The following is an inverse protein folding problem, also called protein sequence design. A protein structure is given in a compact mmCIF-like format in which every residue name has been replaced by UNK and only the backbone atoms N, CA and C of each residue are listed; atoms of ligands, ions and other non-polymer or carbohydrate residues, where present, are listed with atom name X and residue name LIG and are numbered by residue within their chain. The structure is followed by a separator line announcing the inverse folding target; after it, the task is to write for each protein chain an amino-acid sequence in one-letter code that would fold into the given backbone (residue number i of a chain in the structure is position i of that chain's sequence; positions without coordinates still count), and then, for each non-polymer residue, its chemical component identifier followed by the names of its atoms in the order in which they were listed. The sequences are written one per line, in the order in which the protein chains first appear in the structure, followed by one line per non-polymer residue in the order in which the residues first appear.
data_IF_948013111199
#
_entry.id   IF_948013111199
#
_cell.length_a   1.000
_cell.length_b   1.000
_cell.length_c   1.000
_cell.angle_alpha   90.00
_cell.angle_beta   90.00
_cell.angle_gamma   90.00
#
_symmetry.space_group_name_H-M   'P 1'
#
loop_
_entity.id
_entity.type
_entity.pdbx_description
1 polymer ?
#
# COMPACT_ATOMS: atom_id res chain seq x y z
N UNK A 1 -82.54 -18.67 0.93
CA UNK A 1 -81.60 -18.76 1.26
C UNK A 1 -80.21 -19.07 0.45
N UNK A 2 -79.77 -17.77 0.12
CA UNK A 2 -78.32 -17.73 -1.00
C UNK A 2 -77.23 -18.11 -0.34
N UNK A 3 -76.85 -19.40 -0.85
CA UNK A 3 -75.34 -20.03 -0.42
C UNK A 3 -74.39 -19.02 -1.24
N UNK A 4 -73.56 -18.64 -0.75
CA UNK A 4 -72.04 -17.43 -1.04
C UNK A 4 -70.87 -18.54 -1.29
N UNK A 5 -71.13 -18.44 -2.59
CA UNK A 5 -69.84 -19.52 -3.42
C UNK A 5 -68.42 -18.62 -3.29
N UNK A 6 -67.87 -19.21 -2.30
CA UNK A 6 -66.47 -18.64 -1.83
C UNK A 6 -65.43 -19.04 -3.08
N UNK A 7 -64.81 -17.83 -3.86
CA UNK A 7 -63.97 -18.94 -5.06
C UNK A 7 -62.57 -19.08 -4.41
N UNK A 8 -62.20 -20.29 -4.91
CA UNK A 8 -60.98 -20.48 -4.43
C UNK A 8 -60.14 -19.85 -5.16
N UNK A 9 -59.35 -18.65 -4.79
CA UNK A 9 -57.82 -18.44 -5.38
C UNK A 9 -57.23 -19.34 -6.20
N UNK A 10 -56.78 -19.59 -7.14
CA UNK A 10 -56.37 -20.55 -7.59
C UNK A 10 -54.39 -20.85 -7.12
N UNK A 11 -53.89 -22.13 -7.03
CA UNK A 11 -52.62 -21.89 -6.29
C UNK A 11 -51.36 -20.98 -6.66
N UNK A 12 -51.70 -20.79 -8.27
CA UNK A 12 -50.51 -19.85 -9.05
C UNK A 12 -50.87 -18.21 -9.02
N UNK A 13 -52.52 -18.26 -8.87
CA UNK A 13 -52.35 -16.70 -8.35
C UNK A 13 -52.10 -16.17 -6.48
N UNK A 14 -51.79 -17.28 -5.90
CA UNK A 14 -51.48 -17.32 -4.28
C UNK A 14 -50.16 -16.99 -4.43
N UNK A 15 -49.19 -17.58 -5.17
CA UNK A 15 -48.09 -17.52 -5.00
C UNK A 15 -47.46 -16.58 -5.78
N UNK A 16 -47.63 -16.07 -7.16
CA UNK A 16 -47.67 -14.47 -7.71
C UNK A 16 -48.17 -13.62 -6.96
N UNK A 17 -48.95 -13.54 -5.86
CA UNK A 17 -49.12 -12.45 -5.05
C UNK A 17 -47.88 -12.55 -3.87
N UNK A 18 -47.59 -13.51 -3.52
CA UNK A 18 -46.89 -13.54 -2.44
C UNK A 18 -45.59 -13.31 -3.28
N UNK A 19 -44.82 -14.07 -4.08
CA UNK A 19 -43.62 -13.62 -5.16
C UNK A 19 -43.97 -11.64 -5.09
N UNK A 20 -44.62 -11.40 -5.27
CA UNK A 20 -44.85 -10.00 -5.70
C UNK A 20 -45.06 -9.00 -4.30
N UNK A 21 -45.14 -9.57 -3.01
CA UNK A 21 -45.23 -8.56 -2.35
C UNK A 21 -43.69 -8.94 -1.49
N UNK A 22 -42.75 -10.12 -1.86
CA UNK A 22 -41.56 -10.33 -1.19
C UNK A 22 -40.47 -9.26 -2.34
N UNK A 23 -40.81 -9.37 -2.85
CA UNK A 23 -39.62 -8.70 -4.28
C UNK A 23 -40.37 -7.55 -3.84
N UNK A 24 -41.25 -6.48 -3.70
CA UNK A 24 -41.57 -5.17 -3.30
C UNK A 24 -40.71 -4.71 -1.30
N UNK A 25 -41.00 -5.69 -0.82
CA UNK A 25 -40.57 -5.74 0.31
C UNK A 25 -38.52 -6.19 0.33
N UNK A 26 -38.08 -6.78 -0.51
CA UNK A 26 -36.83 -6.85 -1.28
C UNK A 26 -36.61 -5.12 -1.56
N UNK A 27 -37.11 -4.62 -2.55
CA UNK A 27 -36.58 -3.47 -3.04
C UNK A 27 -37.10 -2.55 -2.05
N UNK A 28 -38.05 -2.46 -0.92
CA UNK A 28 -38.36 -0.73 -0.33
C UNK A 28 -36.99 -1.34 0.53
N UNK A 29 -36.91 -2.54 1.02
CA UNK A 29 -34.99 -2.31 1.80
C UNK A 29 -33.89 -2.13 1.08
N UNK A 30 -34.17 -2.59 -0.08
CA UNK A 30 -32.78 -1.76 -0.69
C UNK A 30 -32.80 -0.41 -1.20
N UNK A 31 -34.41 0.13 -1.37
CA UNK A 31 -34.40 1.74 -1.41
C UNK A 31 -33.77 2.34 -0.02
N UNK A 32 -34.47 1.87 1.10
CA UNK A 32 -34.14 2.23 2.73
C UNK A 32 -32.58 2.10 3.07
N UNK A 33 -31.84 1.16 2.55
CA UNK A 33 -30.67 1.47 2.65
C UNK A 33 -29.62 1.97 1.92
N UNK A 34 -29.89 2.33 0.86
CA UNK A 34 -29.51 3.09 -0.11
C UNK A 34 -30.14 4.67 0.12
N UNK A 35 -31.14 5.09 0.36
CA UNK A 35 -31.23 6.43 1.35
C UNK A 35 -30.71 6.75 2.81
N UNK A 36 -30.71 5.72 3.25
CA UNK A 36 -29.76 5.90 5.01
C UNK A 36 -28.02 6.16 4.57
N UNK A 37 -27.81 5.40 3.43
CA UNK A 37 -25.80 5.53 3.25
C UNK A 37 -25.88 6.82 2.65
N UNK A 38 -26.65 7.32 1.70
CA UNK A 38 -26.76 8.71 1.14
C UNK A 38 -26.66 9.99 2.12
N UNK A 39 -27.98 9.83 3.11
CA UNK A 39 -28.18 10.24 4.40
C UNK A 39 -26.93 10.59 4.80
N UNK A 40 -26.05 9.35 5.60
CA UNK A 40 -24.99 9.73 5.89
C UNK A 40 -23.65 10.42 5.36
N UNK A 41 -23.79 9.60 4.39
CA UNK A 41 -22.80 10.54 3.69
C UNK A 41 -22.87 12.02 3.42
N UNK A 42 -24.19 12.58 3.54
CA UNK A 42 -24.76 13.99 3.30
C UNK A 42 -23.72 14.32 4.49
N UNK A 43 -24.28 14.01 5.44
CA UNK A 43 -23.92 14.42 7.13
C UNK A 43 -22.82 14.11 7.34
N UNK A 44 -21.69 13.35 6.78
CA UNK A 44 -19.73 13.11 6.74
C UNK A 44 -19.73 14.16 6.39
N UNK A 45 -20.12 14.57 4.87
CA UNK A 45 -19.84 15.84 4.26
C UNK A 45 -20.22 17.19 4.06
N UNK A 46 -21.29 17.00 5.45
CA UNK A 46 -21.19 18.41 5.63
C UNK A 46 -20.34 19.23 6.87
N UNK A 47 -20.15 20.53 7.00
CA UNK A 47 -19.25 20.91 7.68
C UNK A 47 -19.69 20.90 9.25
N UNK A 48 -20.60 20.14 9.58
CA UNK A 48 -20.79 20.03 11.16
C UNK A 48 -20.00 18.90 11.77
N UNK A 49 -19.07 17.98 11.05
CA UNK A 49 -18.17 17.03 11.31
C UNK A 49 -17.26 17.02 10.93
N UNK A 50 -15.81 18.24 10.84
CA UNK A 50 -14.53 18.90 9.81
C UNK A 50 -14.19 17.15 10.02
N UNK A 51 -13.49 16.47 11.15
CA UNK A 51 -12.45 15.15 11.30
C UNK A 51 -12.90 14.35 10.73
N UNK A 52 -14.87 14.09 10.66
CA UNK A 52 -14.87 12.72 10.25
C UNK A 52 -15.01 12.96 8.35
N UNK A 53 -15.10 14.29 7.88
CA UNK A 53 -15.50 14.93 6.81
C UNK A 53 -14.12 14.81 6.11
N UNK A 54 -13.06 14.79 6.79
CA UNK A 54 -11.60 15.07 6.58
C UNK A 54 -11.17 13.61 6.29
N UNK A 55 -11.55 12.59 7.28
CA UNK A 55 -11.65 11.58 7.37
C UNK A 55 -11.59 10.41 6.57
N UNK A 56 -13.20 11.26 5.62
CA UNK A 56 -13.61 10.67 4.90
C UNK A 56 -13.22 10.90 3.22
N UNK A 57 -12.59 12.14 2.76
CA UNK A 57 -12.60 12.62 1.95
C UNK A 57 -10.83 12.25 1.45
N UNK A 58 -10.12 12.69 2.41
CA UNK A 58 -8.54 11.64 2.16
C UNK A 58 -8.70 10.08 2.19
N UNK A 59 -9.40 9.20 2.46
CA UNK A 59 -9.48 8.07 2.22
C UNK A 59 -10.30 7.35 1.36
N UNK A 60 -11.22 8.21 0.45
CA UNK A 60 -12.12 7.81 -0.16
C UNK A 60 -11.13 8.15 -1.65
N UNK A 61 -10.10 9.39 -1.72
CA UNK A 61 -9.41 9.83 -2.44
C UNK A 61 -7.97 8.63 -3.33
N UNK A 62 -7.76 7.90 -1.96
CA UNK A 62 -6.94 6.75 -2.29
C UNK A 62 -7.36 5.37 -2.86
N UNK A 63 -8.62 5.44 -2.87
CA UNK A 63 -9.40 4.06 -3.21
C UNK A 63 -9.10 4.27 -5.12
N UNK A 64 -8.88 3.45 -5.65
CA UNK A 64 -9.20 3.68 -7.04
C UNK A 64 -10.37 3.62 -8.09
N UNK A 65 -11.48 3.33 -7.10
CA UNK A 65 -12.98 3.09 -7.91
C UNK A 65 -13.70 4.16 -7.27
N UNK A 66 -13.66 4.38 -5.97
CA UNK A 66 -14.74 5.37 -4.87
C UNK A 66 -14.48 6.55 -4.97
N UNK A 67 -13.59 7.48 -5.74
CA UNK A 67 -12.66 8.64 -5.16
C UNK A 67 -14.63 9.42 -6.17
N UNK A 68 -14.83 9.25 -6.75
CA UNK A 68 -16.06 10.13 -7.19
C UNK A 68 -17.13 10.20 -6.27
N UNK A 69 -17.18 9.48 -5.03
CA UNK A 69 -18.14 9.57 -4.02
C UNK A 69 -18.09 10.96 -3.38
N UNK A 70 -16.79 11.59 -3.38
CA UNK A 70 -16.36 13.05 -2.79
C UNK A 70 -17.31 13.72 -3.57
N UNK A 71 -16.69 14.00 -4.82
CA UNK A 71 -17.15 14.55 -5.26
C UNK A 71 -19.02 14.90 -5.15
N UNK A 72 -19.90 13.91 -5.46
CA UNK A 72 -21.13 13.85 -5.01
C UNK A 72 -21.68 15.30 -4.64
N UNK A 73 -20.66 15.30 -2.87
CA UNK A 73 -21.05 16.12 -2.00
C UNK A 73 -20.23 16.96 -2.10
N UNK A 74 -19.59 17.31 -2.62
CA UNK A 74 -18.03 18.62 -2.77
C UNK A 74 -17.48 19.08 -3.73
N UNK A 75 -17.63 20.20 -3.87
CA UNK A 75 -16.71 20.81 -5.02
C UNK A 75 -15.45 20.36 -4.86
N UNK A 76 -14.31 20.77 -6.45
CA UNK A 76 -13.14 20.51 -6.50
C UNK A 76 -12.59 21.09 -5.53
N UNK A 77 -12.56 22.82 -5.12
CA UNK A 77 -12.47 23.74 -4.26
C UNK A 77 -11.96 23.19 -2.63
N UNK A 78 -13.58 22.39 -2.45
CA UNK A 78 -13.73 21.81 -1.47
C UNK A 78 -12.88 20.60 -1.00
N UNK A 79 -12.89 20.14 -1.98
CA UNK A 79 -11.82 18.55 -1.84
C UNK A 79 -10.34 19.03 -1.31
N UNK A 80 -10.19 19.87 -2.05
CA UNK A 80 -8.36 20.53 -2.56
C UNK A 80 -8.12 21.15 -1.00
N UNK A 81 -9.37 21.93 -0.36
CA UNK A 81 -9.42 22.83 0.78
C UNK A 81 -8.61 21.17 1.87
N UNK A 82 -9.58 20.45 1.75
CA UNK A 82 -9.49 19.18 2.97
C UNK A 82 -7.91 17.99 2.49
N UNK A 83 -7.38 18.48 1.39
CA UNK A 83 -6.37 17.87 1.05
C UNK A 83 -5.36 18.75 1.67
N UNK A 84 -4.94 19.87 1.27
CA UNK A 84 -4.14 20.42 1.72
C UNK A 84 -3.78 20.85 3.25
N UNK A 85 -4.98 20.70 3.92
CA UNK A 85 -5.08 20.68 5.32
C UNK A 85 -4.45 19.18 5.74
N UNK A 86 -4.88 17.91 5.01
CA UNK A 86 -4.04 16.91 5.31
C UNK A 86 -2.53 16.88 4.57
N UNK A 87 -2.25 17.20 4.03
CA UNK A 87 -0.78 17.29 3.22
C UNK A 87 0.48 17.04 4.11
N UNK A 88 1.38 16.81 3.27
CA UNK A 88 2.56 16.37 3.40
C UNK A 88 3.62 17.46 2.55
N UNK A 89 4.78 18.12 4.26
CA UNK A 89 5.61 19.30 3.43
C UNK A 89 6.77 18.26 2.25
N UNK A 90 6.91 18.28 1.09
CA UNK A 90 7.98 17.99 0.28
C UNK A 90 9.61 18.42 1.17
N UNK A 91 10.23 16.79 1.04
CA UNK A 91 11.70 16.36 1.44
C UNK A 91 12.36 16.76 0.39
N UNK A 92 13.29 17.85 0.37
CA UNK A 92 13.87 18.64 -0.89
C UNK A 92 15.80 17.95 -0.32
N UNK A 93 15.83 16.73 -0.47
CA UNK A 93 16.87 15.84 0.10
C UNK A 93 17.35 14.72 -0.57
N UNK A 94 17.97 14.42 -1.25
CA UNK A 94 19.24 13.03 -2.18
C UNK A 94 18.86 11.95 -0.63
N UNK A 95 19.00 10.74 -1.21
CA UNK A 95 20.08 9.71 0.48
C UNK A 95 21.67 9.69 0.16
N UNK A 96 21.67 10.00 1.88
CA UNK A 96 23.34 10.15 2.13
C UNK A 96 23.55 8.64 2.49
N UNK A 97 24.11 7.86 1.54
CA UNK A 97 24.73 6.76 1.49
C UNK A 97 25.60 6.95 2.49
N UNK A 98 26.62 7.73 2.70
CA UNK A 98 27.26 7.82 4.11
C UNK A 98 26.63 7.09 5.61
N UNK A 99 25.29 7.12 5.66
CA UNK A 99 24.40 6.99 6.85
C UNK A 99 24.09 5.38 6.87
N UNK A 100 24.35 5.02 6.05
CA UNK A 100 24.27 3.45 5.87
C UNK A 100 25.72 2.45 5.68
N UNK A 101 25.80 1.82 6.98
CA UNK A 101 27.06 1.12 7.18
C UNK A 101 26.10 -0.37 7.29
N UNK A 102 26.60 -1.07 5.80
CA UNK A 102 26.88 -2.23 5.46
C UNK A 102 27.70 -3.34 5.78
N UNK A 103 27.53 -4.23 6.56
CA UNK A 103 28.66 -5.24 7.03
C UNK A 103 29.80 -4.57 8.06
N UNK A 104 29.09 -3.76 8.82
CA UNK A 104 30.00 -3.34 9.92
C UNK A 104 29.49 -4.31 11.24
N UNK A 105 30.64 -5.56 11.38
CA UNK A 105 30.78 -5.63 12.70
C UNK A 105 30.45 -4.75 13.50
N UNK A 106 29.27 -4.38 14.20
CA UNK A 106 28.79 -3.90 15.61
C UNK A 106 30.20 -4.12 16.53
N UNK A 107 31.13 -2.90 16.60
CA UNK A 107 32.06 -2.88 17.60
C UNK A 107 31.82 -2.99 18.94
N UNK A 108 31.79 -3.80 19.43
CA UNK A 108 32.14 -4.63 20.61
C UNK A 108 32.42 -3.63 21.54
N UNK A 109 32.53 -2.73 21.91
CA UNK A 109 33.65 -2.23 22.92
C UNK A 109 33.62 -3.26 24.00
N UNK A 110 34.66 -4.32 24.08
CA UNK A 110 34.64 -5.06 24.68
C UNK A 110 35.46 -4.75 26.54
N UNK A 111 34.85 -4.16 27.41
CA UNK A 111 35.48 -4.17 28.51
C UNK A 111 35.41 -5.16 29.49
N UNK A 112 36.61 -5.72 29.10
CA UNK A 112 36.74 -7.09 29.75
C UNK A 112 35.93 -7.78 30.87
N UNK A 113 36.14 -8.87 30.63
CA UNK A 113 35.94 -10.13 31.98
C UNK A 113 35.01 -10.70 31.72
N UNK A 114 35.72 -12.29 31.46
CA UNK A 114 35.42 -14.00 31.71
C UNK A 114 34.22 -14.50 30.64
N UNK A 115 35.22 -15.54 30.36
CA UNK A 115 35.04 -16.65 29.57
C UNK A 115 33.29 -17.25 29.54
N UNK A 116 32.73 -17.79 28.77
CA UNK A 116 31.60 -19.57 28.67
C UNK A 116 30.45 -18.61 28.94
N UNK A 117 29.72 -18.51 27.93
CA UNK A 117 28.10 -18.69 27.25
C UNK A 117 28.53 -19.53 26.51
N UNK A 118 28.18 -20.82 26.14
CA UNK A 118 27.42 -21.22 24.67
C UNK A 118 26.39 -21.16 24.73
N UNK A 119 25.66 -20.30 24.00
CA UNK A 119 24.42 -20.42 23.13
C UNK A 119 24.09 -19.17 22.67
N UNK A 120 24.66 -18.72 21.47
CA UNK A 120 24.18 -17.43 20.45
C UNK A 120 23.65 -18.36 19.79
N UNK A 121 22.52 -18.35 19.81
CA UNK A 121 21.21 -18.86 19.29
C UNK A 121 21.73 -18.16 17.80
N UNK A 122 21.14 -18.97 16.54
CA UNK A 122 22.11 -18.39 15.23
C UNK A 122 20.95 -17.10 15.37
N UNK A 123 21.57 -15.87 15.37
CA UNK A 123 20.46 -14.46 14.81
C UNK A 123 19.93 -15.00 13.53
N UNK A 124 18.69 -15.06 13.77
CA UNK A 124 17.59 -15.20 12.71
C UNK A 124 17.68 -14.07 11.40
N UNK A 125 18.17 -13.91 10.31
CA UNK A 125 18.44 -13.12 9.22
C UNK A 125 17.25 -12.48 8.51
N UNK A 126 16.18 -12.86 9.34
CA UNK A 126 14.59 -12.38 8.81
C UNK A 126 13.79 -12.02 10.68
N UNK A 127 13.91 -11.33 10.94
CA UNK A 127 12.49 -10.91 11.96
C UNK A 127 11.08 -10.50 11.72
N UNK A 128 10.30 -11.09 12.36
CA UNK A 128 8.90 -10.88 11.84
C UNK A 128 8.46 -10.35 13.26
N UNK A 129 7.69 -8.80 13.48
CA UNK A 129 7.33 -8.10 14.49
C UNK A 129 5.72 -7.63 13.77
N UNK A 130 4.73 -8.08 14.96
CA UNK A 130 3.48 -7.48 14.74
C UNK A 130 3.38 -6.46 15.22
N UNK A 131 2.98 -5.49 14.34
CA UNK A 131 2.58 -3.90 14.73
C UNK A 131 1.33 -3.84 14.90
N UNK A 132 0.71 -2.82 16.09
CA UNK A 132 -0.76 -2.55 15.84
C UNK A 132 -0.83 -1.03 16.31
N UNK A 133 -1.44 -0.56 15.55
CA UNK A 133 -2.15 0.76 15.59
C UNK A 133 -3.53 1.09 16.28
N UNK A 134 -4.04 2.10 16.07
CA UNK A 134 -5.60 2.72 16.82
C UNK A 134 -6.67 2.29 15.59
N UNK A 135 -5.87 1.92 14.09
CA UNK A 135 -6.92 1.83 13.13
C UNK A 135 -6.42 0.64 12.20
N UNK A 136 -5.46 -0.15 12.54
CA UNK A 136 -4.47 -0.97 11.71
C UNK A 136 -3.74 -2.09 12.73
N UNK A 137 -3.86 -3.33 12.10
CA UNK A 137 -2.49 -4.34 12.32
C UNK A 137 -1.86 -4.04 11.09
N UNK A 138 -0.25 -4.64 11.60
CA UNK A 138 0.41 -4.62 10.31
C UNK A 138 1.47 -5.39 10.75
N UNK A 139 2.43 -6.28 10.00
CA UNK A 139 4.02 -7.23 10.11
C UNK A 139 4.70 -6.00 9.10
N UNK A 140 5.26 -5.98 10.33
CA UNK A 140 7.07 -5.59 10.17
C UNK A 140 8.04 -7.01 9.97
N UNK A 141 8.56 -6.85 8.79
CA UNK A 141 9.69 -7.89 8.94
C UNK A 141 11.26 -7.12 8.43
N UNK A 142 11.76 -7.37 9.03
CA UNK A 142 13.95 -7.06 9.45
C UNK A 142 14.19 -8.03 8.70
N UNK A 143 15.08 -7.85 7.46
CA UNK A 143 15.95 -8.15 6.58
C UNK A 143 17.21 -7.75 7.22
N UNK A 144 18.35 -8.13 8.17
CA UNK A 144 19.21 -7.79 8.46
C UNK A 144 20.72 -7.80 6.82
N UNK A 145 20.50 -8.73 5.79
CA UNK A 145 21.26 -8.77 4.88
C UNK A 145 20.47 -8.09 3.56
N UNK A 146 21.04 -6.79 3.52
CA UNK A 146 20.07 -6.04 2.09
C UNK A 146 20.34 -6.53 1.28
N UNK A 147 21.52 -7.21 0.97
CA UNK A 147 22.09 -8.14 -0.68
C UNK A 147 21.06 -9.13 -0.45
N UNK A 148 19.92 -9.61 0.37
CA UNK A 148 19.02 -10.79 -0.36
C UNK A 148 17.97 -9.95 -1.01
N UNK A 149 17.80 -8.41 -0.58
CA UNK A 149 16.25 -8.11 -1.45
C UNK A 149 16.76 -7.98 -2.58
N UNK A 150 15.97 -8.14 -3.48
CA UNK A 150 15.85 -8.15 -5.02
C UNK A 150 14.40 -7.77 -5.73
N UNK A 151 14.48 -7.27 -7.06
CA UNK A 151 13.27 -6.88 -7.19
C UNK A 151 12.69 -8.25 -8.56
N UNK A 152 11.61 -9.62 -7.92
CA UNK A 152 11.32 -10.03 -8.69
C UNK A 152 10.39 -9.47 -9.61
N UNK A 153 9.91 -10.26 -11.27
CA UNK A 153 9.49 -9.10 -12.21
C UNK A 153 8.96 -10.50 -13.13
N UNK A 154 7.44 -9.98 -13.66
CA UNK A 154 7.38 -11.06 -14.90
C UNK A 154 7.62 -10.56 -15.88
N UNK A 155 8.50 -10.13 -16.45
CA UNK A 155 8.82 -9.20 -17.91
C UNK A 155 9.55 -10.48 -18.14
N UNK A 156 9.27 -10.82 -20.13
CA UNK A 156 8.44 -9.73 -20.58
C UNK A 156 6.89 -9.76 -20.49
N UNK A 157 6.45 -8.49 -20.37
CA UNK A 157 5.35 -8.02 -19.83
C UNK A 157 4.51 -8.66 -20.59
N UNK A 158 3.14 -9.34 -19.68
CA UNK A 158 1.83 -9.46 -20.38
C UNK A 158 0.58 -8.99 -19.82
N UNK A 159 -0.38 -9.41 -20.31
CA UNK A 159 -1.75 -8.50 -19.77
C UNK A 159 -2.01 -9.18 -18.49
N UNK A 160 -1.75 -10.63 -18.04
CA UNK A 160 -1.69 -10.85 -16.62
C UNK A 160 -0.82 -11.03 -15.60
N UNK A 161 -0.49 -10.67 -14.85
CA UNK A 161 0.34 -10.72 -13.58
C UNK A 161 0.07 -12.27 -12.53
N UNK A 162 0.65 -11.86 -11.85
CA UNK A 162 1.20 -13.65 -10.87
C UNK A 162 0.85 -13.25 -9.76
N UNK A 163 0.21 -13.89 -8.57
CA UNK A 163 0.48 -13.86 -7.19
C UNK A 163 1.37 -13.32 -6.51
N UNK A 164 1.76 -13.12 -5.24
CA UNK A 164 2.87 -13.08 -4.91
C UNK A 164 3.78 -13.87 -4.16
N UNK A 165 3.17 -15.41 -3.88
CA UNK A 165 3.87 -15.98 -3.73
C UNK A 165 4.12 -17.03 -4.88
N UNK A 166 3.46 -16.67 -6.04
CA UNK A 166 4.36 -17.04 -7.56
C UNK A 166 5.46 -16.38 -7.77
N UNK A 167 5.83 -15.31 -7.53
CA UNK A 167 6.63 -14.44 -7.72
C UNK A 167 8.13 -15.06 -7.09
N UNK A 168 7.63 -15.03 -5.83
CA UNK A 168 8.81 -15.41 -4.49
C UNK A 168 9.04 -16.56 -4.89
N UNK A 169 8.16 -18.07 -5.36
CA UNK A 169 8.25 -19.27 -5.25
C UNK A 169 9.04 -18.97 -6.40
N UNK A 170 8.83 -18.28 -7.53
CA UNK A 170 9.41 -18.77 -8.86
C UNK A 170 11.02 -18.34 -8.96
N UNK A 171 11.08 -17.68 -8.21
CA UNK A 171 12.46 -16.81 -8.14
C UNK A 171 13.34 -17.68 -6.94
N UNK A 172 12.91 -18.80 -5.90
CA UNK A 172 13.52 -19.13 -5.16
C UNK A 172 13.78 -18.53 -3.81
N UNK A 173 13.28 -17.51 -3.88
CA UNK A 173 12.66 -16.98 -2.83
C UNK A 173 12.17 -17.11 -1.39
N UNK A 174 12.68 -16.80 -0.35
CA UNK A 174 11.74 -17.04 0.74
C UNK A 174 10.26 -16.18 1.29
N UNK A 175 10.47 -14.92 1.41
CA UNK A 175 9.77 -13.85 1.40
C UNK A 175 9.79 -12.78 0.25
N UNK A 176 7.90 -11.66 0.09
CA UNK A 176 8.25 -10.95 -0.22
C UNK A 176 7.20 -10.08 0.02
N UNK A 177 7.16 -8.73 -0.42
CA UNK A 177 5.83 -7.79 -0.49
C UNK A 177 5.61 -7.16 -2.04
N UNK A 178 4.38 -6.85 -2.48
CA UNK A 178 4.13 -6.37 -3.51
C UNK A 178 5.11 -5.29 -3.96
N UNK A 179 5.21 -4.97 -5.10
CA UNK A 179 6.23 -3.31 -5.40
C UNK A 179 5.55 -2.06 -5.44
N UNK A 180 5.64 -1.19 -6.99
CA UNK A 180 5.15 -0.20 -7.11
C UNK A 180 3.93 -0.47 -8.24
N UNK A 181 3.36 0.87 -8.44
CA UNK A 181 2.25 1.12 -9.63
C UNK A 181 2.33 0.08 -10.65
N UNK A 182 1.13 -0.23 -10.95
CA UNK A 182 1.06 -1.36 -11.96
C UNK A 182 -1.00 -0.74 -12.49
N UNK A 183 -1.06 -1.29 -13.53
CA UNK A 183 -2.59 -1.41 -13.80
C UNK A 183 -3.10 -2.85 -13.68
N UNK A 184 -3.96 -2.08 -12.02
CA UNK A 184 -4.81 -3.11 -11.49
C UNK A 184 -6.26 -3.36 -11.88
N UNK A 185 -6.31 -2.83 -12.60
CA UNK A 185 -7.66 -2.90 -13.25
C UNK A 185 -8.56 -4.48 -13.78
N UNK A 186 -9.45 -4.63 -13.09
CA UNK A 186 -9.79 -6.34 -13.20
C UNK A 186 -9.28 -7.17 -12.40
N UNK A 187 -7.79 -6.80 -11.60
CA UNK A 187 -6.87 -7.59 -11.19
C UNK A 187 -5.64 -8.62 -12.34
N UNK A 188 -5.88 -7.53 -12.92
CA UNK A 188 -5.03 -7.93 -14.05
C UNK A 188 -3.73 -8.06 -14.02
N UNK A 189 -3.29 -7.05 -13.40
CA UNK A 189 -1.80 -6.87 -12.69
C UNK A 189 -0.57 -7.56 -13.60
N UNK A 190 -0.63 -7.38 -14.52
CA UNK A 190 0.12 -7.75 -15.86
C UNK A 190 1.34 -6.85 -16.17
N UNK A 191 0.81 -5.44 -16.21
CA UNK A 191 1.66 -4.69 -16.69
C UNK A 191 1.96 -3.28 -15.19
N UNK A 192 3.35 -3.09 -15.85
CA UNK A 192 3.73 -1.97 -14.88
C UNK A 192 3.30 -0.48 -14.99
N UNK A 193 3.40 0.74 -14.25
CA UNK A 193 3.47 1.74 -14.72
C UNK A 193 4.95 2.77 -13.91
N UNK A 194 5.31 3.75 -14.48
CA UNK A 194 6.35 4.33 -14.38
C UNK A 194 7.98 3.40 -15.01
N UNK A 195 8.68 3.07 -14.16
CA UNK A 195 9.75 2.72 -14.46
C UNK A 195 10.09 1.44 -13.47
N UNK A 196 10.37 0.44 -14.47
CA UNK A 196 10.86 -0.93 -13.53
C UNK A 196 13.03 -1.48 -14.01
N UNK A 197 13.28 -1.41 -13.12
CA UNK A 197 14.75 -1.73 -13.11
C UNK A 197 14.77 -3.19 -12.37
N UNK A 198 15.53 -4.32 -12.98
CA UNK A 198 15.65 -5.71 -11.67
C UNK A 198 17.08 -5.75 -12.45
N UNK A 199 17.96 -6.37 -11.55
CA UNK A 199 19.24 -6.71 -11.95
C UNK A 199 19.73 -6.00 -12.27
N UNK A 200 19.63 -4.67 -12.68
CA UNK A 200 20.30 -3.51 -13.44
C UNK A 200 20.25 -3.36 -14.63
N UNK A 201 18.81 -4.03 -15.37
CA UNK A 201 18.21 -3.86 -16.21
C UNK A 201 16.97 -3.07 -16.36
N UNK A 202 17.16 -2.07 -16.96
CA UNK A 202 15.84 -1.57 -17.37
C UNK A 202 14.93 -2.18 -18.17
N UNK A 203 13.90 -2.46 -17.31
CA UNK A 203 12.39 -3.46 -18.59
C UNK A 203 11.18 -2.70 -18.79
N UNK A 204 11.12 -1.22 -18.29
CA UNK A 204 9.93 -0.59 -17.93
C UNK A 204 10.69 0.85 -18.02
N UNK A 205 10.52 1.56 -18.71
CA UNK A 205 10.92 3.17 -18.44
C UNK A 205 9.86 4.19 -19.67
N UNK A 206 8.73 4.84 -18.46
CA UNK A 206 7.66 5.38 -19.32
C UNK A 206 7.31 6.21 -17.84
N UNK A 207 8.62 7.34 -17.66
CA UNK A 207 8.46 8.31 -16.47
C UNK A 207 6.99 9.46 -16.65
N UNK A 208 6.86 9.82 -17.45
CA UNK A 208 5.70 10.77 -17.69
C UNK A 208 3.66 9.93 -17.96
N UNK A 209 4.36 8.71 -17.64
CA UNK A 209 2.83 8.20 -17.95
C UNK A 209 1.75 8.19 -16.67
N UNK A 210 2.45 8.53 -15.74
CA UNK A 210 1.89 9.49 -14.32
C UNK A 210 2.23 10.72 -13.77
N UNK A 211 1.90 11.23 -13.10
CA UNK A 211 2.31 12.97 -12.48
C UNK A 211 2.90 12.23 -11.32
N UNK A 212 4.19 12.95 -10.94
CA UNK A 212 5.04 12.82 -9.55
C UNK A 212 5.80 11.59 -9.36
N UNK A 213 6.24 11.16 -9.69
CA UNK A 213 6.84 9.52 -10.44
C UNK A 213 8.20 9.60 -9.01
N UNK A 214 7.85 9.08 -8.17
CA UNK A 214 9.03 8.46 -7.62
C UNK A 214 10.10 6.98 -7.69
N UNK A 215 11.14 6.99 -7.94
CA UNK A 215 11.84 6.22 -7.95
C UNK A 215 12.33 5.45 -6.63
N UNK A 216 12.28 3.90 -6.10
CA UNK A 216 12.31 3.53 -5.17
C UNK A 216 12.73 1.76 -5.22
N UNK A 217 14.06 2.21 -4.63
CA UNK A 217 14.82 0.68 -5.01
C UNK A 217 16.28 0.89 -4.25
N UNK A 218 16.83 -0.28 -4.78
CA UNK A 218 18.24 -0.06 -3.74
C UNK A 218 19.35 -0.48 -5.24
N UNK A 219 20.43 0.72 -4.85
CA UNK A 219 21.56 0.36 -5.94
C UNK A 219 22.45 -0.82 -5.75
N UNK A 220 23.64 -0.83 -6.48
CA UNK A 220 24.80 -1.38 -6.40
C UNK A 220 25.71 -2.24 -5.18
N UNK A 221 25.19 -1.02 -4.32
CA UNK A 221 26.04 -0.90 -2.73
C UNK A 221 24.82 -1.08 -1.76
N UNK A 222 23.51 -1.96 -2.58
CA UNK A 222 22.57 -2.34 -1.50
C UNK A 222 22.24 -1.46 -0.32
N UNK A 223 22.22 -0.11 -0.68
CA UNK A 223 21.86 1.41 -0.36
C UNK A 223 19.87 1.81 -1.17
N UNK A 224 18.97 2.05 -0.42
CA UNK A 224 17.51 1.75 -0.48
C UNK A 224 17.77 3.45 -1.24
N UNK A 225 17.42 3.60 -2.18
CA UNK A 225 17.45 5.18 -3.26
C UNK A 225 15.73 5.70 -3.20
N UNK A 226 15.95 6.60 -2.75
CA UNK A 226 14.16 7.19 -3.00
C UNK A 226 14.46 8.43 -3.75
N UNK A 227 14.23 8.92 -5.28
CA UNK A 227 14.70 9.59 -6.21
C UNK A 227 13.15 10.29 -6.77
N UNK A 228 13.15 11.20 -6.46
CA UNK A 228 12.08 12.34 -7.43
C UNK A 228 12.35 12.43 -8.59
N UNK A 229 11.85 11.73 -9.87
CA UNK A 229 11.95 11.48 -11.23
C UNK A 229 11.18 12.42 -11.82
N UNK A 230 10.13 13.20 -11.17
CA UNK A 230 8.26 13.93 -12.04
C UNK A 230 9.43 14.68 -12.88
N UNK A 231 8.85 15.10 -14.08
CA UNK A 231 9.01 15.74 -14.80
C UNK A 231 10.24 15.35 -15.94
N UNK A 232 11.12 14.47 -15.68
CA UNK A 232 12.23 13.68 -16.26
C UNK A 232 11.65 13.00 -17.63
N UNK A 233 12.64 13.31 -18.67
CA UNK A 233 12.20 12.38 -19.71
C UNK A 233 13.05 10.58 -19.63
N UNK A 234 12.37 9.99 -20.46
CA UNK A 234 13.33 8.47 -20.34
C UNK A 234 14.64 8.59 -20.58
N UNK A 235 15.37 9.29 -21.37
CA UNK A 235 16.99 9.30 -21.20
C UNK A 235 17.49 9.88 -19.95
N UNK A 236 16.72 10.77 -19.36
CA UNK A 236 17.29 11.25 -18.03
C UNK A 236 17.10 10.44 -17.40
N UNK A 237 16.12 9.74 -16.78
CA UNK A 237 15.71 8.78 -16.13
C UNK A 237 16.47 6.96 -16.49
N UNK A 238 16.82 7.03 -17.36
CA UNK A 238 18.18 6.07 -17.89
C UNK A 238 19.74 6.42 -17.50
N UNK A 239 19.89 7.90 -17.83
CA UNK A 239 20.94 8.12 -17.26
C UNK A 239 21.25 8.40 -15.81
N UNK A 240 20.22 8.77 -15.07
CA UNK A 240 20.22 8.64 -13.72
C UNK A 240 20.66 7.18 -13.04
N UNK A 241 19.62 6.34 -13.55
CA UNK A 241 19.92 4.95 -13.04
C UNK A 241 20.95 4.00 -13.38
N UNK A 242 21.96 4.51 -14.48
CA UNK A 242 23.07 4.30 -14.67
C UNK A 242 23.86 5.22 -13.81
N UNK A 243 23.99 6.44 -13.26
CA UNK A 243 24.89 7.03 -12.46
C UNK A 243 24.56 6.62 -11.29
N UNK A 244 23.90 6.49 -10.94
CA UNK A 244 23.85 5.77 -9.63
C UNK A 244 23.26 4.23 -9.29
N UNK A 245 24.01 3.61 -10.30
CA UNK A 245 23.91 2.29 -10.49
C UNK A 245 22.48 1.55 -10.05
N UNK A 246 21.49 1.89 -10.14
CA UNK A 246 20.32 1.18 -9.29
C UNK A 246 20.10 0.08 -10.44
N UNK A 247 20.34 -1.02 -9.28
CA UNK A 247 19.70 -3.01 -8.88
C UNK A 247 18.52 -2.76 -9.35
N UNK A 248 17.68 -2.83 -8.44
CA UNK A 248 16.28 -2.98 -8.58
C UNK A 248 15.67 -1.67 -7.93
N UNK A 249 14.36 -1.63 -8.97
CA UNK A 249 13.83 -0.28 -8.60
C UNK A 249 12.17 -0.42 -9.19
N UNK A 250 11.12 0.07 -8.35
CA UNK A 250 9.81 0.48 -8.77
C UNK A 250 9.29 1.52 -8.87
N UNK A 251 8.38 2.36 -9.18
CA UNK A 251 7.99 3.48 -9.01
C UNK A 251 6.34 3.76 -8.24
N UNK A 252 6.40 4.75 -7.63
CA UNK A 252 4.98 5.13 -6.89
C UNK A 252 4.73 6.80 -6.99
N UNK A 253 3.79 6.73 -6.78
CA UNK A 253 3.08 8.14 -7.02
C UNK A 253 3.29 9.28 -5.94
N UNK A 254 3.23 10.42 -6.31
CA UNK A 254 3.44 11.28 -4.96
C UNK A 254 2.44 12.15 -5.97
N UNK A 255 1.32 12.64 -5.26
CA UNK A 255 0.41 13.25 -5.89
C UNK A 255 -0.21 13.97 -4.53
N UNK A 256 -0.91 15.43 -4.00
CA UNK A 256 -2.21 15.77 -3.51
C UNK A 256 -2.85 16.48 -4.20
N UNK A 257 -3.97 15.90 -4.75
CA UNK A 257 -4.69 16.79 -5.65
C UNK A 257 -6.04 16.83 -5.64
N UNK A 258 -7.29 16.80 -6.01
CA UNK A 258 -8.53 16.82 -5.70
C UNK A 258 -8.75 15.45 -6.44
N UNK A 259 -7.81 14.38 -6.66
CA UNK A 259 -8.22 13.36 -7.39
C UNK A 259 -7.04 11.97 -6.77
N UNK A 260 -6.18 12.76 -6.08
CA UNK A 260 -5.20 11.72 -5.22
C UNK A 260 -4.52 12.26 -4.21
N UNK A 261 -4.61 11.57 -3.44
CA UNK A 261 -3.47 11.86 -1.78
C UNK A 261 -2.80 10.84 -1.68
N UNK A 262 -1.41 11.41 -2.26
CA UNK A 262 -0.42 9.61 -2.33
C UNK A 262 0.76 10.68 -1.93
N UNK A 263 1.39 9.89 -0.57
CA UNK A 263 2.74 10.18 -0.46
C UNK A 263 3.56 9.63 -0.61
N UNK A 264 5.16 9.56 -1.22
CA UNK A 264 6.04 8.48 -1.28
C UNK A 264 6.91 8.92 -0.36
N UNK A 265 7.94 9.45 -0.44
CA UNK A 265 8.99 9.75 0.61
C UNK A 265 8.35 10.10 1.86
N UNK A 266 8.85 9.17 3.05
CA UNK A 266 8.43 9.40 4.25
C UNK A 266 9.62 9.82 5.40
N UNK A 267 10.30 9.39 4.70
CA UNK A 267 11.78 9.30 6.34
C UNK A 267 13.27 9.53 4.81
N UNK A 268 13.90 10.61 4.94
CA UNK A 268 15.10 10.66 4.15
C UNK A 268 16.15 11.09 5.24
N UNK A 269 17.37 10.82 5.39
CA UNK A 269 18.20 10.81 6.24
C UNK A 269 17.82 11.25 7.83
N UNK A 270 17.14 10.40 8.02
CA UNK A 270 16.66 10.68 9.75
C UNK A 270 15.72 11.59 9.71
N UNK A 271 15.49 12.36 8.81
CA UNK A 271 14.52 13.37 8.57
C UNK A 271 12.99 13.08 8.06
N UNK A 272 12.22 12.76 9.39
CA UNK A 272 10.90 12.52 9.07
C UNK A 272 10.23 13.24 8.21
N UNK A 273 9.26 13.17 7.37
CA UNK A 273 8.55 14.23 6.43
C UNK A 273 7.64 14.74 7.68
N UNK A 274 7.52 16.51 7.46
CA UNK A 274 6.56 17.35 7.78
C UNK A 274 5.18 16.94 7.57
N UNK A 275 3.99 16.90 8.43
CA UNK A 275 2.61 16.55 8.07
C UNK A 275 1.52 17.37 8.25
N UNK A 276 0.44 17.87 7.89
CA UNK A 276 -0.62 18.65 8.40
C UNK A 276 -1.64 17.42 8.64
N UNK A 277 -2.29 17.24 9.70
CA UNK A 277 -3.04 16.58 10.01
C UNK A 277 -2.52 14.95 9.91
N UNK A 278 -3.42 14.16 9.48
CA UNK A 278 -2.65 13.11 9.22
C UNK A 278 -1.99 12.46 7.99
N UNK A 279 -1.80 13.80 7.56
CA UNK A 279 -0.74 13.51 5.72
C UNK A 279 -1.94 12.53 4.90
N UNK A 280 -2.37 11.92 4.83
CA UNK A 280 -3.44 11.16 4.38
C UNK A 280 -4.75 10.34 4.63
N UNK A 281 -5.57 9.62 4.23
CA UNK A 281 -6.64 9.02 4.41
C UNK A 281 -6.21 7.80 4.86
N UNK A 282 -6.85 6.65 5.56
CA UNK A 282 -6.62 5.55 5.98
C UNK A 282 -6.78 4.34 4.95
N UNK A 283 -5.79 3.69 4.79
CA UNK A 283 -5.54 2.48 3.77
C UNK A 283 -4.52 1.53 3.91
N UNK A 284 -5.16 0.18 3.60
CA UNK A 284 -3.95 -0.83 3.80
C UNK A 284 -2.96 -0.02 3.30
N UNK A 285 -1.49 -0.51 3.77
CA UNK A 285 0.06 0.53 2.95
C UNK A 285 0.97 -0.82 2.96
N UNK A 286 1.92 -0.55 2.47
CA UNK A 286 2.70 -1.33 1.80
C UNK A 286 4.38 -0.05 1.86
N UNK A 287 5.49 -0.23 2.89
CA UNK A 287 6.43 0.49 3.28
C UNK A 287 7.69 -0.28 3.12
N UNK A 288 8.70 0.20 2.57
CA UNK A 288 9.90 -0.06 2.52
C UNK A 288 11.17 1.10 3.02
N UNK A 289 11.94 0.81 4.02
CA UNK A 289 12.58 1.33 4.97
C UNK A 289 14.44 0.83 4.92
N UNK A 290 15.09 1.49 5.21
CA UNK A 290 16.50 1.12 5.55
C UNK A 290 17.29 1.78 6.77
N UNK A 291 17.48 0.76 7.94
CA UNK A 291 18.56 1.63 9.23
C UNK A 291 19.92 1.50 8.86
N UNK A 292 20.77 2.20 9.56
CA UNK A 292 21.68 2.72 9.37
C UNK A 292 22.70 1.86 9.60
N UNK A 293 22.34 0.41 10.29
CA UNK A 293 22.85 -1.01 9.82
C UNK A 293 23.07 -1.65 8.48
N UNK A 294 22.18 -0.81 7.87
CA UNK A 294 22.32 -1.68 6.66
C UNK A 294 20.52 -2.56 6.32
N UNK A 295 20.27 -3.15 7.46
CA UNK A 295 18.62 -3.48 7.86
C UNK A 295 17.52 -3.24 6.91
N UNK A 296 17.35 -3.81 6.12
CA UNK A 296 15.53 -3.68 5.59
C UNK A 296 14.83 -3.78 6.16
N UNK A 297 13.94 -2.62 6.48
CA UNK A 297 12.61 -2.40 6.78
C UNK A 297 11.12 -2.88 5.75
N UNK A 298 10.80 -3.87 5.57
CA UNK A 298 9.60 -4.25 4.73
C UNK A 298 8.23 -4.01 5.91
N UNK A 299 7.58 -3.35 5.79
CA UNK A 299 5.90 -2.97 6.49
C UNK A 299 4.60 -3.13 5.63
N UNK A 300 3.79 -3.65 6.10
CA UNK A 300 2.48 -3.91 5.37
C UNK A 300 1.52 -4.05 6.47
N UNK A 301 0.34 -3.16 6.12
CA UNK A 301 -0.64 -3.08 7.36
C UNK A 301 -2.18 -3.69 5.99
N UNK A 302 -2.87 -3.89 7.05
CA UNK A 302 -4.56 -4.31 7.19
C UNK A 302 -5.22 -2.74 6.38
N UNK A 303 -6.67 -2.99 6.73
CA UNK A 303 -7.52 -2.43 6.44
C UNK A 303 -8.55 -2.33 5.66
N UNK A 304 -9.43 -1.38 5.44
CA UNK A 304 -10.70 -1.28 4.72
C UNK A 304 -11.76 -2.30 5.42
N UNK A 305 -11.87 -2.46 6.20
CA UNK A 305 -12.57 -3.01 7.39
C UNK A 305 -12.24 -4.90 7.11
N UNK A 306 -11.68 -4.92 6.44
CA UNK A 306 -10.87 -6.51 7.69
C UNK A 306 -10.16 -6.38 9.09
N UNK A 307 -10.73 -7.34 9.66
CA UNK A 307 -10.47 -7.67 10.76
C UNK A 307 -11.19 -6.30 12.00
N UNK A 308 -12.07 -5.85 11.22
CA UNK A 308 -12.89 -4.39 11.62
C UNK A 308 -11.48 -2.76 11.85
N UNK A 309 -10.42 -2.58 10.79
CA UNK A 309 -9.67 -1.96 10.64
C UNK A 309 -9.97 -1.41 9.45
N UNK A 310 -9.84 0.33 9.36
CA UNK A 310 -9.93 1.05 8.43
C UNK A 310 -8.74 0.96 7.79
N UNK A 311 -7.48 0.64 8.54
CA UNK A 311 -5.97 1.11 7.63
C UNK A 311 -5.17 2.26 8.35
N UNK A 312 -4.50 2.18 7.69
CA UNK A 312 -3.46 2.94 8.00
C UNK A 312 -3.18 4.34 7.70
N UNK A 313 -2.83 5.80 8.00
CA UNK A 313 -2.19 6.63 7.25
C UNK A 313 -0.64 6.67 6.92
N UNK A 314 -0.64 8.09 5.81
CA UNK A 314 1.49 8.33 5.92
C UNK A 314 1.97 8.39 7.51
N UNK A 315 1.32 9.08 8.19
CA UNK A 315 1.60 9.61 9.15
C UNK A 315 1.75 8.25 10.18
N UNK A 316 1.41 7.40 10.78
CA UNK A 316 0.97 6.05 10.89
C UNK A 316 2.40 5.55 10.27
N UNK A 317 3.10 5.32 9.13
CA UNK A 317 3.66 5.10 8.33
C UNK A 317 4.80 5.65 8.85
N UNK A 318 5.53 6.55 8.98
CA UNK A 318 6.54 7.42 9.36
C UNK A 318 6.61 7.31 10.69
N UNK A 319 5.55 6.97 11.45
CA UNK A 319 5.74 6.69 13.27
C UNK A 319 6.42 4.61 13.50
N UNK A 320 6.09 4.51 12.39
CA UNK A 320 6.42 2.96 12.34
C UNK A 320 7.99 2.79 12.41
N UNK A 321 8.05 3.64 10.82
CA UNK A 321 9.72 3.97 10.18
C UNK A 321 10.37 4.36 11.40
N UNK A 322 10.10 5.19 12.00
CA UNK A 322 11.13 6.09 12.96
C UNK A 322 11.24 4.89 13.97
N UNK A 323 9.60 4.28 14.47
CA UNK A 323 10.20 3.50 16.00
C UNK A 323 11.09 2.18 15.56
N UNK A 324 11.01 1.90 14.35
CA UNK A 324 12.16 1.00 13.62
C UNK A 324 13.60 1.01 13.30
N UNK A 325 13.57 2.61 13.20
CA UNK A 325 15.18 3.46 12.83
C UNK A 325 15.24 3.20 11.63
N UNK A 326 14.39 3.41 11.30
CA UNK A 326 14.68 3.72 9.69
C UNK A 326 15.54 5.05 9.51
N UNK A 327 16.29 5.40 8.45
CA UNK A 327 17.26 6.20 8.32
C UNK A 327 16.43 6.82 7.00
N UNK A 328 16.13 5.94 5.95
CA UNK A 328 15.13 6.37 5.00
C UNK A 328 14.04 5.44 4.65
N UNK A 329 13.08 5.67 4.27
CA UNK A 329 12.02 4.93 4.30
C UNK A 329 11.18 5.63 2.93
N UNK A 330 10.09 4.77 2.39
CA UNK A 330 9.45 5.10 1.64
C UNK A 330 8.19 4.22 1.54
N UNK A 331 6.87 5.10 1.12
CA UNK A 331 5.49 4.28 1.06
C UNK A 331 5.84 3.85 -0.35
N UNK A 332 4.88 2.49 -0.63
CA UNK A 332 5.13 1.81 -1.82
C UNK A 332 3.63 1.64 -2.62
N UNK A 333 3.03 0.90 -3.43
CA UNK A 333 1.83 1.14 -3.76
C UNK A 333 0.91 0.46 -2.72
N UNK A 334 -0.29 0.85 -2.39
CA UNK A 334 -1.28 0.52 -0.92
C UNK A 334 -2.57 -0.19 -1.79
N UNK A 335 -3.43 -0.19 -0.40
CA UNK A 335 -5.14 -1.07 -1.14
C UNK A 335 -5.23 -2.13 -1.02
N UNK A 336 -5.46 -2.67 -2.19
CA UNK A 336 -5.23 -4.01 -3.28
C UNK A 336 -4.21 -4.66 -2.97
N UNK A 337 -3.28 -3.95 -3.35
CA UNK A 337 -1.82 -3.96 -3.81
C UNK A 337 -0.91 -4.90 -2.67
N UNK A 338 -1.23 -4.28 -1.29
CA UNK A 338 -0.89 -4.45 -0.02
C UNK A 338 -0.58 -5.96 0.44
N UNK A 339 0.73 -6.49 0.32
CA UNK A 339 0.62 -7.95 0.99
C UNK A 339 1.87 -8.24 1.09
N UNK A 340 1.97 -9.05 1.92
CA UNK A 340 3.36 -9.99 2.57
C UNK A 340 3.10 -11.66 2.31
N UNK A 341 4.16 -12.03 1.85
CA UNK A 341 4.43 -13.50 2.09
C UNK A 341 5.62 -13.95 2.52
N UNK A 342 5.84 -15.25 3.27
CA UNK A 342 6.92 -15.35 4.22
C UNK A 342 7.20 -17.07 4.42
N UNK A 343 7.48 -17.99 3.91
CA UNK A 343 8.09 -19.17 4.66
C UNK A 343 6.85 -19.88 4.15
N UNK A 344 6.23 -19.85 2.96
CA UNK A 344 5.09 -20.78 2.87
C UNK A 344 3.68 -19.94 2.98
N UNK A 345 3.52 -18.98 3.41
CA UNK A 345 2.33 -18.58 4.11
C UNK A 345 2.29 -16.98 3.70
N UNK A 346 0.47 -16.53 3.67
CA UNK A 346 0.54 -15.31 3.92
C UNK A 346 0.62 -14.54 5.07
N UNK A 347 1.55 -13.87 5.19
CA UNK A 347 1.19 -13.15 7.09
C UNK A 347 0.35 -11.95 6.78
N UNK A 348 0.48 -11.33 5.26
CA UNK A 348 -0.53 -10.17 4.90
C UNK A 348 -1.29 -10.28 3.83
N UNK A 349 -2.64 -10.54 2.95
CA UNK A 349 -2.90 -10.76 2.27
C UNK A 349 -3.70 -9.51 1.63
N UNK A 350 -3.64 -9.59 0.54
CA UNK A 350 -4.92 -7.99 -0.35
C UNK A 350 -6.35 -8.00 0.22
N UNK A 351 -6.35 -6.87 0.15
CA UNK A 351 -7.69 -6.18 1.13
C UNK A 351 -8.91 -6.16 -0.37
N UNK A 352 -9.79 -6.88 -0.39
CA UNK A 352 -10.77 -6.52 -1.47
C UNK A 352 -11.87 -6.81 -0.85
N UNK A 353 -13.02 -6.10 -1.57
CA UNK A 353 -14.24 -6.77 -1.30
C UNK A 353 -14.66 -8.18 -1.19
N UNK A 354 -14.12 -9.11 -1.70
CA UNK A 354 -14.29 -10.33 -1.70
C UNK A 354 -13.01 -10.90 -0.83
N UNK A 355 -13.11 -10.62 0.15
CA UNK A 355 -11.90 -11.01 0.79
C UNK A 355 -10.80 -12.31 0.19
N UNK A 356 -9.68 -11.63 -0.32
CA UNK A 356 -8.48 -12.93 -0.49
C UNK A 356 -7.70 -13.36 0.23
N UNK A 357 -7.61 -15.32 0.12
CA UNK A 357 -6.58 -15.32 1.12
C UNK A 357 -5.17 -15.75 0.36
N UNK A 358 -5.12 -14.53 -0.63
CA UNK A 358 -3.33 -14.45 -1.08
C UNK A 358 -3.34 -12.92 -1.79
N UNK A 359 -2.50 -12.61 -2.66
CA UNK A 359 -2.38 -11.27 -2.72
C UNK A 359 -3.23 -11.49 -4.28
N UNK A 360 -3.34 -9.79 -4.73
CA UNK A 360 -3.58 -9.77 -6.21
C UNK A 360 -2.67 -10.62 -6.99
N UNK A 361 -2.99 -10.10 -8.47
CA UNK A 361 -1.68 -10.15 -9.43
C UNK A 361 -1.03 -9.20 -9.30
N UNK A 362 0.22 -9.11 -9.72
CA UNK A 362 0.72 -8.19 -9.76
C UNK A 362 2.18 -8.51 -10.90
N UNK A 363 2.69 -7.13 -10.96
CA UNK A 363 3.65 -7.33 -12.06
C UNK A 363 5.27 -7.62 -11.50
N UNK A 364 5.81 -7.26 -10.65
CA UNK A 364 6.71 -6.93 -9.77
C UNK A 364 6.42 -7.13 -8.08
N UNK A 365 7.25 -7.30 -7.38
CA UNK A 365 7.30 -7.49 -6.57
C UNK A 365 9.02 -7.61 -5.53
N UNK A 366 9.13 -6.83 -4.31
CA UNK A 366 10.08 -6.89 -3.81
C UNK A 366 10.49 -8.14 -3.01
N UNK A 367 11.26 -8.88 -2.82
CA UNK A 367 11.34 -10.65 -2.90
C UNK A 367 12.46 -10.92 -1.85
N UNK A 368 12.64 -11.40 -1.03
CA UNK A 368 13.79 -11.79 0.07
C UNK A 368 14.54 -13.31 -0.32
N UNK A 369 15.65 -13.32 -1.23
CA UNK A 369 16.20 -14.91 -1.22
C UNK A 369 16.86 -15.24 -0.14
#
# INVERSE_FOLDING_TARGET
MMQEVKTKKSVGRVIATAAGRTLAVILALVVAVAATLLISLNTICSSTFPSAQQMFVTTILETGQLKFLASWFLTADEIQAIVDQNSMKELNAEVDANLIQIGGTSGSVSVGGNEDTPDAQPQQDIEIVEVAGSTYTGTMMIVKDPSRISLATIYPWRDVGVTLDTLVNSNGAIAGINGGLYDSNNNTGGKPYGVIVSNGEIQYNKPHEWPGLVLIGFDENHILQIIDIAGMSADEVETLIRERKIRDAVTFQEEASDANNHFVQLIINNEARQMHGSGSGLNPRTAIGQRADGSVLLFVTDGRGKSGHLGASSGDLIQVMQQFGAVNAANLDGGSSSCMYYDGEYLMTSVTFYYSNSSWKLPAGFIVK
#
